data_IF_382981022635
#
_entry.id   IF_382981022635
#
_cell.length_a   1.000
_cell.length_b   1.000
_cell.length_c   1.000
_cell.angle_alpha   90.00
_cell.angle_beta   90.00
_cell.angle_gamma   90.00
#
_symmetry.space_group_name_H-M   'P 1'
#
loop_
_entity.id
_entity.type
_entity.pdbx_description
1 polymer ?
#
# COMPACT_ATOMS: atom_id res chain seq x y z
N UNK A 1 8.61 -5.92 22.30
CA UNK A 1 6.95 -6.14 22.61
C UNK A 1 6.38 -7.72 21.84
N UNK A 2 5.69 -8.51 22.99
CA UNK A 2 5.77 -9.91 21.91
C UNK A 2 4.45 -9.70 20.86
N UNK A 3 4.59 -9.77 19.49
CA UNK A 3 3.65 -9.40 18.33
C UNK A 3 2.29 -10.14 18.54
N UNK A 4 1.50 -9.40 18.54
CA UNK A 4 -0.07 -9.73 18.25
C UNK A 4 -0.14 -11.34 18.16
N UNK A 5 -0.76 -12.55 18.19
CA UNK A 5 -1.38 -13.39 17.69
C UNK A 5 -1.87 -13.61 16.36
N UNK A 6 -2.84 -12.05 16.03
CA UNK A 6 -3.73 -11.66 14.95
C UNK A 6 -2.24 -11.71 13.88
N UNK A 7 -1.83 -10.35 14.17
CA UNK A 7 -0.55 -10.49 13.14
C UNK A 7 0.25 -11.68 12.79
N UNK A 8 0.45 -12.81 13.84
CA UNK A 8 1.13 -13.92 13.72
C UNK A 8 0.56 -14.66 12.68
N UNK A 9 -0.78 -14.56 12.35
CA UNK A 9 -1.76 -15.50 11.69
C UNK A 9 -1.62 -14.83 10.44
N UNK A 10 -2.10 -13.28 10.40
CA UNK A 10 -2.12 -12.66 8.89
C UNK A 10 -1.04 -12.83 8.02
N UNK A 11 0.19 -12.69 8.93
CA UNK A 11 1.78 -12.86 7.87
C UNK A 11 1.94 -14.44 8.05
N UNK A 12 1.59 -15.44 8.52
CA UNK A 12 1.56 -16.78 8.05
C UNK A 12 0.97 -16.99 7.14
N UNK A 13 -0.56 -16.91 6.79
CA UNK A 13 -1.53 -17.06 6.00
C UNK A 13 -0.51 -15.81 4.55
N UNK A 14 0.15 -14.68 4.67
CA UNK A 14 0.80 -13.85 3.73
C UNK A 14 2.04 -14.31 3.10
N UNK A 15 2.46 -15.23 3.70
CA UNK A 15 3.64 -16.02 3.55
C UNK A 15 3.10 -16.75 2.42
N UNK A 16 2.34 -17.57 2.60
CA UNK A 16 2.04 -18.75 1.69
C UNK A 16 1.08 -18.04 0.11
N UNK A 17 0.26 -17.27 0.44
CA UNK A 17 -1.02 -16.77 -0.59
C UNK A 17 0.09 -15.39 -1.09
N UNK A 18 0.84 -14.72 -0.90
CA UNK A 18 0.68 -13.43 -1.36
C UNK A 18 0.84 -13.79 -2.99
N UNK A 19 0.69 -12.49 -3.69
CA UNK A 19 0.29 -12.82 -5.21
C UNK A 19 2.39 -12.25 -5.35
N UNK A 20 2.58 -12.88 -6.59
CA UNK A 20 4.04 -12.47 -6.90
C UNK A 20 3.51 -11.06 -8.22
N UNK A 21 4.43 -9.84 -7.40
CA UNK A 21 4.05 -8.70 -7.86
C UNK A 21 5.09 -8.08 -8.16
N UNK A 22 5.81 -7.34 -9.21
CA UNK A 22 6.93 -7.03 -9.89
C UNK A 22 7.74 -5.93 -9.07
N UNK A 23 6.95 -4.87 -8.56
CA UNK A 23 7.36 -4.32 -7.51
C UNK A 23 7.98 -4.92 -5.96
N UNK A 24 7.57 -5.74 -5.75
CA UNK A 24 8.04 -7.03 -4.75
C UNK A 24 9.13 -7.78 -4.83
N UNK A 25 9.68 -7.66 -5.98
CA UNK A 25 10.75 -8.47 -5.85
C UNK A 25 12.13 -7.87 -5.15
N UNK A 26 12.42 -8.99 -4.70
CA UNK A 26 14.22 -8.76 -3.66
C UNK A 26 14.88 -7.71 -4.66
N UNK A 27 15.32 -6.73 -4.15
CA UNK A 27 16.43 -6.01 -4.64
C UNK A 27 16.72 -4.99 -3.88
N UNK A 28 18.25 -3.98 -3.78
CA UNK A 28 18.75 -3.47 -3.32
C UNK A 28 17.21 -2.04 -2.37
N UNK A 29 17.76 -1.97 -1.36
CA UNK A 29 17.18 -1.06 -0.70
C UNK A 29 16.29 0.45 -1.29
N UNK A 30 17.53 1.41 -1.52
CA UNK A 30 17.18 2.03 -2.84
C UNK A 30 16.16 1.80 -4.06
N UNK A 31 16.37 0.35 -4.67
CA UNK A 31 15.74 -0.02 -5.65
C UNK A 31 14.20 -0.27 -5.12
N UNK A 32 14.26 -1.12 -3.93
CA UNK A 32 12.98 -0.94 -3.66
C UNK A 32 12.37 0.10 -3.12
N UNK A 33 12.75 1.19 -2.74
CA UNK A 33 12.29 2.58 -2.27
C UNK A 33 11.87 2.91 -3.49
N UNK A 34 12.38 2.90 -4.50
CA UNK A 34 12.08 3.47 -6.16
C UNK A 34 10.78 2.62 -6.56
N UNK A 35 10.77 1.71 -6.34
CA UNK A 35 9.77 0.90 -6.90
C UNK A 35 8.64 1.10 -6.26
N UNK A 36 8.26 1.05 -5.06
CA UNK A 36 7.52 1.28 -4.13
C UNK A 36 6.87 2.79 -4.83
N UNK A 37 7.24 4.30 -4.85
CA UNK A 37 7.00 5.04 -5.20
C UNK A 37 5.86 5.07 -6.48
N UNK A 38 7.07 4.52 -7.08
CA UNK A 38 6.41 5.11 -9.03
C UNK A 38 5.04 3.41 -8.78
N UNK A 39 4.81 2.12 -8.13
CA UNK A 39 4.07 1.40 -7.83
C UNK A 39 2.66 2.35 -7.44
N UNK A 40 3.02 2.85 -6.28
CA UNK A 40 2.00 3.22 -5.50
C UNK A 40 1.25 4.63 -6.33
N UNK A 41 2.17 5.33 -6.87
CA UNK A 41 1.67 6.32 -8.05
C UNK A 41 0.72 5.68 -9.24
N UNK A 42 1.43 4.34 -9.39
CA UNK A 42 0.49 3.86 -10.27
C UNK A 42 -0.56 3.35 -10.22
N UNK A 43 -0.80 2.41 -8.94
CA UNK A 43 -2.28 1.88 -8.31
C UNK A 43 -3.18 2.97 -7.93
N UNK A 44 -3.07 4.20 -7.64
CA UNK A 44 -3.74 5.02 -7.72
C UNK A 44 -4.79 5.14 -8.54
N UNK A 45 -6.37 4.39 -8.07
CA UNK A 45 -7.39 4.41 -8.73
C UNK A 45 -6.96 3.51 -10.19
N UNK A 46 -6.42 2.25 -10.00
CA UNK A 46 -6.08 1.54 -10.90
C UNK A 46 -5.74 0.06 -10.32
N UNK A 47 -6.52 -1.05 -11.43
CA UNK A 47 -6.03 -2.37 -10.76
C UNK A 47 -4.93 -2.55 -10.91
N UNK A 48 -4.08 -3.37 -9.88
CA UNK A 48 -2.93 -4.23 -9.81
C UNK A 48 -2.70 -4.97 -11.55
N UNK A 49 -3.51 -5.69 -11.89
CA UNK A 49 -3.73 -6.60 -13.09
C UNK A 49 -3.27 -5.26 -14.32
N UNK A 50 -3.68 -4.45 -14.04
CA UNK A 50 -3.61 -2.88 -15.55
C UNK A 50 -1.98 -3.00 -15.10
N UNK A 51 -2.02 -2.19 -13.75
CA UNK A 51 -0.18 -2.28 -13.55
C UNK A 51 0.79 -2.77 -13.76
N UNK A 52 0.72 -4.18 -13.94
CA UNK A 52 1.63 -4.86 -13.96
C UNK A 52 2.35 -4.73 -15.05
N UNK A 53 1.92 -4.93 -16.33
CA UNK A 53 2.51 -4.84 -17.70
C UNK A 53 3.30 -2.82 -17.79
N UNK A 54 3.04 -2.17 -17.24
CA UNK A 54 3.10 -0.97 -17.33
C UNK A 54 4.18 -0.46 -16.88
N UNK A 55 4.39 -1.20 -14.99
CA UNK A 55 5.70 -0.69 -14.56
C UNK A 55 6.56 -1.71 -14.89
N UNK A 56 6.56 -2.87 -15.59
CA UNK A 56 7.59 -3.64 -15.80
C UNK A 56 8.19 -2.58 -17.39
N UNK A 57 7.33 -1.99 -17.78
CA UNK A 57 8.01 -1.38 -18.90
C UNK A 57 8.31 0.27 -18.67
N UNK A 58 8.19 0.58 -17.48
CA UNK A 58 8.51 1.85 -17.10
C UNK A 58 9.90 1.77 -16.57
N UNK A 59 10.08 0.71 -15.30
CA UNK A 59 11.21 0.65 -14.64
C UNK A 59 11.95 0.03 -15.18
N UNK A 60 11.94 -0.28 -17.10
CA UNK A 60 12.83 -0.92 -18.17
C UNK A 60 13.47 0.85 -18.67
N UNK A 61 12.84 1.35 -18.88
CA UNK A 61 13.26 2.53 -19.36
C UNK A 61 13.73 3.67 -18.46
N UNK A 62 13.14 3.50 -17.50
CA UNK A 62 13.06 4.71 -16.19
C UNK A 62 13.48 4.26 -15.38
N UNK A 63 15.42 3.75 -15.00
CA UNK A 63 15.21 2.59 -13.63
C UNK A 63 15.85 3.16 -12.07
N UNK A 64 15.63 4.48 -12.17
CA UNK A 64 15.72 5.06 -10.65
C UNK A 64 15.17 6.92 -10.86
N UNK A 65 15.36 6.67 -9.22
CA UNK A 65 14.80 8.64 -9.36
C UNK A 65 15.83 9.53 -9.87
N UNK A 66 17.15 9.44 -10.38
CA UNK A 66 17.79 10.56 -11.35
C UNK A 66 17.26 10.31 -12.68
N UNK A 67 16.95 9.25 -13.05
CA UNK A 67 16.63 8.64 -14.46
C UNK A 67 14.91 9.20 -14.44
N UNK A 68 14.11 9.33 -13.54
CA UNK A 68 12.67 9.52 -13.64
C UNK A 68 12.74 11.51 -13.52
N UNK A 69 13.86 12.27 -12.53
CA UNK A 69 13.84 13.27 -12.30
C UNK A 69 14.08 13.97 -13.94
N UNK A 70 14.87 13.78 -14.64
CA UNK A 70 15.33 13.99 -15.96
C UNK A 70 14.72 14.02 -17.13
N UNK A 71 13.66 12.67 -17.16
CA UNK A 71 12.82 12.03 -18.45
C UNK A 71 11.96 13.33 -19.21
N UNK A 72 12.24 13.46 -20.19
CA UNK A 72 11.43 13.74 -20.94
C UNK A 72 10.24 13.89 -21.04
N UNK A 73 9.07 15.26 -20.77
CA UNK A 73 7.73 14.85 -20.57
C UNK A 73 6.54 13.74 -21.66
N UNK A 74 7.18 14.38 -23.27
CA UNK A 74 6.61 13.39 -24.06
C UNK A 74 7.03 11.99 -23.99
N UNK A 75 7.91 11.29 -23.45
CA UNK A 75 8.83 10.07 -23.08
C UNK A 75 7.68 9.66 -21.87
N UNK A 76 7.70 10.21 -20.88
CA UNK A 76 6.85 9.65 -19.77
C UNK A 76 5.87 9.46 -19.74
N UNK A 77 4.52 10.32 -20.41
CA UNK A 77 3.62 10.38 -21.31
C UNK A 77 3.08 9.06 -21.73
N UNK A 78 3.96 8.79 -22.33
CA UNK A 78 4.27 8.03 -23.48
C UNK A 78 4.44 6.51 -23.14
N UNK A 79 4.74 6.64 -21.97
CA UNK A 79 5.21 5.28 -21.12
C UNK A 79 4.04 5.50 -20.04
N UNK A 80 2.89 6.46 -19.88
CA UNK A 80 1.78 6.06 -19.11
C UNK A 80 0.59 5.66 -20.09
N UNK A 81 0.77 6.25 -21.18
CA UNK A 81 -0.30 6.20 -22.01
C UNK A 81 -1.07 4.94 -22.08
N UNK A 82 -2.41 5.23 -21.74
CA UNK A 82 -3.67 4.00 -21.28
C UNK A 82 -3.83 3.61 -19.53
N UNK A 83 -3.07 3.83 -18.64
CA UNK A 83 -2.93 4.07 -17.48
C UNK A 83 -4.43 4.92 -16.79
N UNK A 84 -4.49 5.99 -17.90
CA UNK A 84 -5.47 7.41 -17.35
C UNK A 84 -5.12 8.20 -16.24
N UNK A 85 -5.69 9.37 -15.92
CA UNK A 85 -5.19 10.45 -15.01
C UNK A 85 -3.69 10.80 -14.83
N UNK A 86 -3.35 11.24 -15.90
CA UNK A 86 -1.93 11.59 -16.36
C UNK A 86 -0.97 12.49 -15.46
N UNK A 87 -1.51 13.42 -14.42
CA UNK A 87 -2.08 13.88 -13.59
C UNK A 87 -0.64 13.31 -12.50
N UNK A 88 -1.47 11.90 -12.01
CA UNK A 88 0.09 11.23 -11.53
C UNK A 88 1.43 11.08 -11.87
N UNK A 89 1.50 11.14 -13.28
CA UNK A 89 2.91 10.84 -13.74
C UNK A 89 3.73 12.25 -14.03
N UNK A 90 2.93 13.10 -13.83
CA UNK A 90 3.54 14.27 -14.01
C UNK A 90 4.16 14.65 -12.25
N UNK A 91 2.73 14.25 -11.54
CA UNK A 91 3.58 14.21 -10.20
C UNK A 91 4.47 13.88 -9.71
N UNK A 92 4.39 12.37 -10.14
CA UNK A 92 5.53 11.35 -9.74
C UNK A 92 7.10 11.97 -10.17
N UNK A 93 7.13 12.39 -11.67
CA UNK A 93 8.43 13.50 -12.13
C UNK A 93 8.22 14.31 -11.16
N UNK A 94 7.52 15.65 -10.82
CA UNK A 94 7.96 16.41 -9.94
C UNK A 94 8.19 16.17 -8.35
N UNK A 95 8.17 15.02 -7.78
CA UNK A 95 7.92 14.61 -6.95
C UNK A 95 9.50 14.11 -6.88
N UNK A 96 10.05 13.32 -8.12
CA UNK A 96 11.45 12.99 -7.98
C UNK A 96 12.70 14.40 -8.23
N UNK A 97 12.01 15.05 -8.92
CA UNK A 97 12.64 16.75 -9.20
C UNK A 97 13.26 16.83 -7.88
N UNK A 98 12.06 17.12 -6.58
CA UNK A 98 12.49 17.50 -5.39
C UNK A 98 12.49 16.79 -4.72
N UNK A 99 13.20 15.45 -4.92
CA UNK A 99 13.84 14.03 -4.35
C UNK A 99 15.27 14.33 -4.21
N UNK A 100 15.47 14.99 -5.52
CA UNK A 100 16.87 15.18 -5.88
C UNK A 100 17.73 16.23 -5.37
N UNK A 101 16.60 17.15 -5.30
CA UNK A 101 17.04 18.86 -5.18
C UNK A 101 17.06 19.25 -3.64
N UNK A 102 16.33 18.95 -3.02
CA UNK A 102 16.06 18.89 -1.37
C UNK A 102 16.33 18.16 -0.57
N UNK A 103 16.25 16.64 -1.41
CA UNK A 103 16.76 15.35 -0.35
C UNK A 103 17.98 14.70 -0.78
N UNK A 104 19.17 15.53 -1.51
CA UNK A 104 20.16 14.43 -2.39
C UNK A 104 20.16 13.36 -2.77
N UNK A 105 18.34 13.21 -3.69
CA UNK A 105 17.86 11.98 -4.52
C UNK A 105 17.94 10.93 -3.27
N UNK A 106 17.95 10.84 -1.95
CA UNK A 106 16.96 10.11 -0.79
C UNK A 106 15.82 10.17 -0.81
N UNK A 107 14.87 9.06 -0.60
CA UNK A 107 13.53 9.19 -0.59
C UNK A 107 13.58 9.77 1.08
N UNK A 108 12.62 10.58 1.55
CA UNK A 108 11.98 11.08 3.13
C UNK A 108 11.90 9.70 3.40
N UNK A 109 12.14 9.53 4.89
CA UNK A 109 11.55 8.55 5.84
C UNK A 109 10.81 9.19 6.90
N UNK A 110 10.07 10.57 6.68
CA UNK A 110 8.98 11.30 7.15
C UNK A 110 8.05 11.56 7.14
N UNK A 111 7.16 11.13 7.16
CA UNK A 111 5.64 11.93 7.23
C UNK A 111 5.24 13.42 6.66
N UNK A 112 5.55 13.95 7.40
CA UNK A 112 5.23 15.25 6.82
C UNK A 112 6.08 15.70 5.80
N UNK A 113 7.15 15.43 5.44
CA UNK A 113 8.06 15.61 4.45
C UNK A 113 7.62 14.92 3.19
N UNK A 114 6.97 13.48 3.35
CA UNK A 114 6.58 12.72 2.44
C UNK A 114 5.00 13.50 1.88
N UNK A 115 4.06 13.47 3.14
CA UNK A 115 2.79 14.69 2.15
C UNK A 115 3.25 15.90 1.74
N UNK A 116 4.53 16.42 1.56
CA UNK A 116 5.05 17.78 1.01
C UNK A 116 4.99 17.68 -0.22
N UNK A 117 5.29 16.50 -1.01
CA UNK A 117 5.18 16.25 -2.26
C UNK A 117 4.37 16.08 -3.08
N UNK A 118 4.41 16.29 -3.92
CA UNK A 118 2.89 16.44 -5.47
C UNK A 118 2.80 14.97 -5.42
N UNK A 119 1.16 14.93 -5.06
CA UNK A 119 0.34 13.37 -5.29
C UNK A 119 0.32 13.10 -4.32
N UNK A 120 1.20 12.97 -3.19
CA UNK A 120 1.22 11.79 -2.14
C UNK A 120 0.43 12.56 -0.88
N UNK A 121 -0.32 12.09 -0.60
CA UNK A 121 -1.53 11.87 0.40
C UNK A 121 -1.42 10.94 1.69
N UNK A 122 -2.19 11.32 2.36
CA UNK A 122 -1.86 10.62 3.53
C UNK A 122 -1.61 8.71 3.41
N UNK A 123 -2.58 7.93 2.64
CA UNK A 123 -2.49 7.06 2.35
C UNK A 123 -0.94 6.90 1.43
N UNK A 124 -0.57 7.27 0.42
CA UNK A 124 0.27 7.02 -0.08
C UNK A 124 1.50 7.40 1.14
N UNK A 125 1.81 8.48 1.66
CA UNK A 125 2.58 9.01 2.43
C UNK A 125 3.19 7.40 3.58
N UNK A 126 2.07 6.48 4.10
CA UNK A 126 2.09 5.51 5.09
C UNK A 126 2.49 4.42 4.66
N UNK A 127 1.89 3.97 3.07
CA UNK A 127 2.09 2.97 2.45
C UNK A 127 3.96 2.83 1.82
N UNK A 128 4.46 4.23 1.53
CA UNK A 128 6.12 4.69 1.48
C UNK A 128 6.64 3.92 2.92
N UNK A 129 5.97 4.58 4.16
CA UNK A 129 6.70 4.61 4.88
C UNK A 129 6.70 2.83 5.89
N UNK A 130 5.79 2.17 5.69
CA UNK A 130 5.63 0.75 5.48
C UNK A 130 6.25 0.03 4.53
N UNK A 131 6.05 0.29 3.59
CA UNK A 131 6.48 -0.94 2.80
C UNK A 131 8.39 -0.14 2.10
N UNK A 132 8.74 0.89 2.06
CA UNK A 132 9.71 1.21 1.60
C UNK A 132 10.49 0.95 2.98
N UNK A 133 10.19 1.70 3.90
CA UNK A 133 11.27 1.64 5.39
C UNK A 133 10.81 0.68 6.37
N UNK A 134 9.76 -0.26 6.37
CA UNK A 134 9.34 -1.10 7.34
C UNK A 134 9.13 -0.47 8.51
N UNK A 135 8.56 1.12 8.44
CA UNK A 135 8.04 1.78 9.45
C UNK A 135 6.58 1.30 9.98
N UNK A 136 6.36 1.03 11.35
CA UNK A 136 5.34 0.83 11.87
C UNK A 136 3.54 1.48 11.40
N UNK A 137 4.06 1.88 10.06
CA UNK A 137 2.57 2.72 9.42
C UNK A 137 1.50 1.33 8.98
N UNK A 138 0.16 1.56 8.98
CA UNK A 138 -0.60 0.82 8.49
C UNK A 138 -1.64 1.59 7.30
N UNK A 139 -1.40 1.44 5.94
CA UNK A 139 -1.94 2.60 4.86
C UNK A 139 -3.33 2.01 4.71
N UNK A 140 -4.36 3.05 5.18
CA UNK A 140 -5.91 2.63 4.88
C UNK A 140 -6.05 3.06 3.51
N UNK A 141 -6.07 1.75 2.89
CA UNK A 141 -6.86 2.00 1.21
C UNK A 141 -8.36 0.84 1.70
N UNK A 142 -9.01 1.43 0.40
CA UNK A 142 -10.42 0.17 1.02
C UNK A 142 -10.63 -1.31 0.94
N UNK A 143 -9.25 -2.03 0.56
CA UNK A 143 -9.25 -3.44 0.93
C UNK A 143 -8.76 -3.00 2.59
N UNK A 144 -8.02 -2.73 3.15
CA UNK A 144 -7.56 -2.61 4.68
C UNK A 144 -8.90 -1.70 5.43
N UNK A 145 -9.51 -0.81 5.12
CA UNK A 145 -10.44 -0.44 5.85
C UNK A 145 -11.48 -1.20 5.66
N UNK A 146 -11.96 -2.22 4.73
CA UNK A 146 -13.24 -3.16 4.47
C UNK A 146 -12.77 -4.23 5.52
N UNK A 147 -11.77 -4.74 5.49
CA UNK A 147 -11.13 -5.55 6.69
C UNK A 147 -11.41 -5.47 7.47
N UNK A 148 -10.59 -3.98 8.47
CA UNK A 148 -10.93 -3.45 10.11
C UNK A 148 -12.15 -3.28 10.41
N UNK A 149 -13.07 -2.84 9.36
CA UNK A 149 -14.71 -2.60 9.44
C UNK A 149 -15.44 -3.88 10.03
N UNK A 150 -14.98 -4.86 9.18
CA UNK A 150 -15.57 -6.45 9.21
C UNK A 150 -14.85 -7.12 10.55
N UNK A 151 -13.58 -7.02 10.91
CA UNK A 151 -13.66 -7.75 12.16
C UNK A 151 -13.50 -6.99 13.52
N UNK A 152 -13.82 -5.26 13.29
CA UNK A 152 -14.52 -5.03 14.40
C UNK A 152 -16.23 -4.72 14.48
N UNK A 153 -16.42 -4.99 13.55
CA UNK A 153 -18.05 -4.63 13.82
C UNK A 153 -18.58 -2.74 13.33
N UNK A 154 -18.02 -2.11 12.81
CA UNK A 154 -18.17 -1.01 12.61
C UNK A 154 -18.90 -0.29 11.94
N UNK A 155 -19.73 0.35 12.14
CA UNK A 155 -21.18 0.76 11.66
C UNK A 155 -21.24 2.45 11.01
N UNK A 156 -19.79 3.02 11.44
CA UNK A 156 -20.00 4.21 10.72
C UNK A 156 -18.35 4.84 10.36
N UNK A 157 -18.31 5.36 9.26
CA UNK A 157 -17.00 5.88 8.68
C UNK A 157 -15.86 6.74 9.87
N UNK A 158 -17.28 8.04 9.94
CA UNK A 158 -16.31 8.27 11.38
C UNK A 158 -15.38 7.96 12.32
N UNK A 159 -15.65 6.39 12.83
CA UNK A 159 -14.85 6.08 14.04
C UNK A 159 -14.05 5.70 13.84
N UNK A 160 -13.64 4.88 12.02
CA UNK A 160 -12.60 4.56 11.77
C UNK A 160 -11.46 5.37 11.33
N UNK A 161 -10.98 6.55 11.70
CA UNK A 161 -10.03 7.83 11.64
C UNK A 161 -9.43 7.57 12.56
N UNK A 162 -10.56 8.16 13.83
CA UNK A 162 -9.84 8.43 15.05
C UNK A 162 -9.59 6.74 15.68
N UNK A 163 -10.44 5.83 15.97
CA UNK A 163 -10.43 4.83 16.82
C UNK A 163 -9.92 3.69 15.88
N UNK A 164 -9.76 3.29 14.90
CA UNK A 164 -8.54 2.25 14.30
C UNK A 164 -7.32 3.04 14.62
N UNK A 165 -6.99 4.57 14.56
CA UNK A 165 -5.18 4.89 14.86
C UNK A 165 -4.97 4.01 16.05
N UNK A 166 -6.01 4.37 17.33
CA UNK A 166 -5.81 4.14 18.74
C UNK A 166 -5.78 2.90 19.08
N UNK A 167 -6.59 1.86 18.57
CA UNK A 167 -6.82 0.63 18.55
C UNK A 167 -6.13 0.18 17.46
N UNK A 168 -5.32 0.47 16.20
CA UNK A 168 -4.65 -0.43 15.68
C UNK A 168 -3.39 -0.71 16.15
N UNK A 169 -3.25 0.10 17.27
CA UNK A 169 -2.09 -0.88 17.98
C UNK A 169 -2.39 -1.59 19.15
N UNK A 170 -3.54 -1.70 19.35
CA UNK A 170 -4.13 -3.08 20.02
C UNK A 170 -4.60 -3.84 19.52
N UNK A 171 -5.16 -3.81 18.45
CA UNK A 171 -5.98 -5.32 17.60
C UNK A 171 -4.88 -5.92 16.76
N UNK A 172 -4.65 -4.69 15.59
CA UNK A 172 -3.59 -5.42 14.57
C UNK A 172 -2.09 -4.73 14.76
N UNK A 173 -1.86 -4.61 16.13
CA UNK A 173 -0.45 -5.04 16.60
C UNK A 173 0.52 -3.96 15.58
N UNK A 174 1.90 -4.13 16.54
CA UNK A 174 3.19 -3.63 15.59
C UNK A 174 3.87 -4.93 14.86
N UNK A 175 4.44 -5.16 14.09
CA UNK A 175 5.21 -6.30 13.45
C UNK A 175 6.65 -5.65 13.66
N UNK A 176 7.82 -6.42 13.50
CA UNK A 176 8.82 -6.01 13.04
C UNK A 176 9.13 -6.14 11.58
N UNK A 177 8.14 -6.73 10.89
CA UNK A 177 7.98 -6.74 9.57
C UNK A 177 6.94 -6.11 9.01
N UNK A 178 7.26 -5.15 8.67
CA UNK A 178 5.90 -4.14 8.82
C UNK A 178 5.70 -3.68 7.73
N UNK A 179 6.34 -3.68 6.61
CA UNK A 179 6.28 -4.35 4.91
C UNK A 179 5.54 -5.25 4.93
N UNK A 180 5.15 -6.67 5.32
CA UNK A 180 5.03 -7.49 5.30
C UNK A 180 3.82 -7.01 5.75
N UNK A 181 3.75 -6.55 6.82
CA UNK A 181 2.08 -7.03 7.39
C UNK A 181 1.61 -5.75 6.93
N UNK A 182 1.68 -4.53 6.55
CA UNK A 182 0.58 -3.84 5.35
C UNK A 182 0.26 -4.60 4.52
N UNK A 183 1.21 -5.26 3.71
CA UNK A 183 0.77 -5.62 2.41
C UNK A 183 0.47 -6.67 2.61
N UNK A 184 0.08 -7.48 3.55
CA UNK A 184 -0.66 -8.68 4.04
C UNK A 184 -2.03 -8.37 4.30
N UNK A 185 -2.33 -6.99 4.92
CA UNK A 185 -3.49 -6.62 4.90
C UNK A 185 -4.32 -6.71 3.43
N UNK A 186 -3.33 -5.36 2.59
CA UNK A 186 -4.01 -5.45 1.46
C UNK A 186 -4.49 -6.37 0.79
N UNK A 187 -3.52 -7.68 0.94
CA UNK A 187 -3.58 -8.69 -0.08
C UNK A 187 -5.01 -9.37 0.50
N UNK A 188 -4.92 -9.80 2.24
CA UNK A 188 -6.19 -10.25 2.99
C UNK A 188 -7.70 -9.50 2.23
N UNK A 189 -7.73 -8.46 2.07
CA UNK A 189 -8.51 -7.83 1.67
C UNK A 189 -9.19 -7.90 0.19
N UNK A 190 -7.99 -8.25 -0.59
CA UNK A 190 -8.05 -8.01 -2.42
C UNK A 190 -8.60 -9.96 -2.28
N UNK A 191 -7.83 -10.80 -1.94
CA UNK A 191 -8.10 -12.09 -2.28
C UNK A 191 -9.00 -12.70 -1.26
N UNK A 192 -9.52 -12.46 -0.01
CA UNK A 192 -10.10 -13.15 0.97
C UNK A 192 -11.74 -12.27 1.35
N UNK A 193 -11.49 -11.08 2.47
CA UNK A 193 -12.61 -10.65 2.76
C UNK A 193 -12.67 -9.59 1.38
N UNK A 194 -13.02 -10.27 -0.06
CA UNK A 194 -14.30 -9.40 -0.85
C UNK A 194 -14.62 -8.21 -0.76
N UNK A 195 -15.29 -7.40 -1.50
CA UNK A 195 -16.23 -6.47 -1.17
C UNK A 195 -17.86 -7.41 -1.38
N UNK A 196 -18.19 -8.15 -1.97
CA UNK A 196 -19.00 -9.50 -2.68
C UNK A 196 -18.47 -10.80 -2.33
N UNK A 197 -19.22 -11.72 -1.35
CA UNK A 197 -18.78 -13.13 -1.36
C UNK A 197 -17.64 -13.51 -0.83
N UNK A 198 -17.41 -12.75 0.50
CA UNK A 198 -16.28 -12.94 1.11
C UNK A 198 -15.55 -14.52 1.39
N UNK A 199 -14.56 -14.75 1.48
CA UNK A 199 -13.93 -16.24 1.48
C UNK A 199 -13.90 -16.27 3.01
N UNK A 200 -14.74 -16.66 3.69
CA UNK A 200 -14.66 -16.62 5.76
C UNK A 200 -13.95 -17.55 6.02
N UNK A 201 -14.42 -18.74 5.48
CA UNK A 201 -13.82 -20.02 5.94
C UNK A 201 -12.29 -20.09 5.20
N UNK A 202 -11.46 -19.49 4.17
CA UNK A 202 -9.99 -19.51 4.22
C UNK A 202 -9.28 -18.32 4.89
N UNK A 203 -10.08 -17.35 6.25
CA UNK A 203 -9.84 -16.35 6.28
C UNK A 203 -9.30 -16.21 7.53
N UNK A 204 -7.97 -16.36 7.93
CA UNK A 204 -6.80 -16.53 8.91
C UNK A 204 -7.20 -15.95 10.24
N UNK A 205 -8.11 -15.23 10.64
CA UNK A 205 -8.54 -14.40 11.52
C UNK A 205 -10.25 -14.42 11.60
N UNK A 206 -11.04 -15.46 10.54
CA UNK A 206 -12.24 -15.59 11.00
C UNK A 206 -13.17 -15.71 11.99
N UNK A 207 -12.39 -16.45 13.09
CA UNK A 207 -12.85 -16.82 14.11
C UNK A 207 -12.92 -15.66 15.09
N UNK A 208 -12.18 -14.73 15.38
CA UNK A 208 -12.21 -13.73 15.56
C UNK A 208 -12.95 -12.49 15.15
N UNK A 209 -13.43 -12.50 14.02
CA UNK A 209 -14.51 -11.44 12.95
C UNK A 209 -15.61 -11.39 13.51
N UNK A 210 -15.98 -9.92 14.23
CA UNK A 210 -17.27 -9.71 14.30
C UNK A 210 -18.26 -9.93 13.54
N UNK A 211 -18.18 -9.51 12.18
CA UNK A 211 -19.08 -9.49 11.09
C UNK A 211 -19.55 -11.21 10.85
N UNK A 212 -18.35 -11.69 10.61
CA UNK A 212 -18.82 -13.50 10.73
C UNK A 212 -18.91 -14.13 11.52
N UNK A 213 -18.91 -13.50 12.99
CA UNK A 213 -20.00 -14.29 13.85
C UNK A 213 -21.33 -13.74 13.55
N UNK A 214 -21.92 -12.77 13.08
CA UNK A 214 -23.07 -12.02 13.01
C UNK A 214 -23.44 -12.22 11.56
N UNK A 215 -22.49 -13.04 10.95
CA UNK A 215 -23.37 -13.26 9.10
C UNK A 215 -23.35 -11.85 8.81
N UNK A 216 -23.21 -11.16 8.72
CA UNK A 216 -23.40 -9.36 8.63
C UNK A 216 -22.16 -8.68 7.72
N UNK A 217 -22.48 -8.68 6.85
CA UNK A 217 -21.26 -7.98 5.94
C UNK A 217 -21.00 -6.58 5.45
N UNK A 218 -22.41 -6.69 5.41
CA UNK A 218 -22.96 -4.91 4.13
C UNK A 218 -22.73 -4.04 5.41
N UNK A 219 -21.69 -3.75 6.18
CA UNK A 219 -21.35 -2.57 7.76
C UNK A 219 -21.56 -0.94 6.25
N UNK A 220 -22.40 -1.02 5.92
CA UNK A 220 -22.54 0.90 5.12
C UNK A 220 -22.24 2.19 6.48
#
# INVERSE_FOLDING_TARGET
MKEPLITKKILKWYDLNKRSLPWRKKVPVQKKQYFTLVSEFMLQQTQVVTVIPYFNKFIKEVPNLKALSQVQNKKLIKLWEGLGYYSRAKNLKKTAQLIIKNFKGKLPNDFELLMSLPGIGNYTASAILAIAFNKPFIPLDGNIERVLKRYLYLKKNKEIQKDVLSEKKSVFGISSRSSDYAQALMELGALICKPTNPLCNQCPISKKCKSFKKKDFNLK
#
